data_IF_016554550413
#
_entry.id   IF_016554550413
#
_cell.length_a   1.000
_cell.length_b   1.000
_cell.length_c   1.000
_cell.angle_alpha   90.00
_cell.angle_beta   90.00
_cell.angle_gamma   90.00
#
_symmetry.space_group_name_H-M   'P 1'
#
loop_
_entity.id
_entity.type
_entity.pdbx_description
1 polymer ?
#
# COMPACT_ATOMS: atom_id res chain seq x y z
N UNK A 1 27.18 -9.13 23.97
CA UNK A 1 26.37 -8.31 24.52
C UNK A 1 25.47 -7.77 23.19
N UNK A 2 24.92 -8.31 22.41
CA UNK A 2 23.99 -7.86 21.83
C UNK A 2 23.28 -6.23 22.27
N UNK A 3 23.53 -5.08 22.05
CA UNK A 3 22.76 -3.54 22.34
C UNK A 3 21.33 -4.00 21.32
N UNK A 4 20.45 -4.07 21.94
CA UNK A 4 18.99 -3.35 21.86
C UNK A 4 18.48 -1.99 21.28
N UNK A 5 18.98 -2.40 20.47
CA UNK A 5 18.35 -0.61 19.83
C UNK A 5 16.92 -0.21 20.33
N UNK A 6 16.55 0.61 20.97
CA UNK A 6 15.06 0.72 21.81
C UNK A 6 14.61 1.95 20.63
N UNK A 7 13.81 1.25 20.27
CA UNK A 7 13.09 2.78 19.09
C UNK A 7 12.36 3.48 20.02
N UNK A 8 12.68 4.96 20.12
CA UNK A 8 12.40 5.73 21.12
C UNK A 8 10.74 5.78 21.01
N UNK A 9 9.51 5.73 21.53
CA UNK A 9 8.19 5.46 21.71
C UNK A 9 7.46 6.56 21.22
N UNK A 10 8.30 8.18 21.59
CA UNK A 10 7.41 9.18 20.87
C UNK A 10 7.33 9.54 19.49
N UNK A 11 7.78 8.56 18.68
CA UNK A 11 7.63 8.46 16.91
C UNK A 11 6.76 7.91 16.83
N UNK A 12 5.82 6.94 17.47
CA UNK A 12 4.62 6.18 17.55
C UNK A 12 3.21 7.00 17.84
N UNK A 13 3.70 8.12 18.43
CA UNK A 13 2.28 9.05 18.85
C UNK A 13 2.17 9.68 18.30
N UNK A 14 3.53 10.44 17.24
CA UNK A 14 3.41 11.25 16.23
C UNK A 14 2.44 10.96 14.70
N UNK A 15 2.55 9.28 14.82
CA UNK A 15 1.94 8.66 13.76
C UNK A 15 0.48 8.64 13.94
N UNK A 16 0.06 8.57 15.14
CA UNK A 16 -1.32 8.55 15.40
C UNK A 16 -2.46 9.78 15.30
N UNK A 17 -2.27 10.71 14.52
CA UNK A 17 -3.17 11.91 14.14
C UNK A 17 -3.97 11.35 13.40
N UNK A 18 -4.73 11.53 14.21
CA UNK A 18 -6.68 11.05 14.09
C UNK A 18 -6.90 11.98 12.72
N UNK A 19 -6.96 11.54 11.50
CA UNK A 19 -8.02 11.79 10.67
C UNK A 19 -8.64 13.01 10.70
N UNK A 20 -8.45 13.92 10.33
CA UNK A 20 -9.50 14.79 10.66
C UNK A 20 -10.20 14.97 9.20
N UNK A 21 -11.43 14.52 9.72
CA UNK A 21 -12.86 14.35 8.78
C UNK A 21 -13.35 15.94 8.54
N UNK A 22 -13.36 15.99 7.16
CA UNK A 22 -13.40 17.36 6.78
C UNK A 22 -14.45 17.52 7.34
N UNK A 23 -15.37 18.54 7.40
CA UNK A 23 -16.76 18.92 7.95
C UNK A 23 -17.57 18.84 6.70
N UNK A 24 -16.83 19.20 5.29
CA UNK A 24 -18.04 19.50 4.60
C UNK A 24 -18.19 18.44 4.21
N UNK A 25 -19.37 17.83 3.19
CA UNK A 25 -19.74 16.69 2.41
C UNK A 25 -17.89 16.67 1.06
N UNK A 26 -17.22 16.11 1.10
CA UNK A 26 -16.08 15.95 0.59
C UNK A 26 -16.81 14.94 -1.29
N UNK A 27 -16.68 16.02 -2.29
CA UNK A 27 -16.82 15.76 -3.73
C UNK A 27 -16.46 14.05 -3.98
N UNK A 28 -16.82 13.51 -4.67
CA UNK A 28 -16.23 12.33 -5.13
C UNK A 28 -14.93 12.58 -5.94
N UNK A 29 -14.44 13.28 -6.63
CA UNK A 29 -13.56 14.20 -7.08
C UNK A 29 -12.55 14.28 -5.97
N UNK A 30 -12.73 14.83 -5.11
CA UNK A 30 -11.80 15.13 -4.22
C UNK A 30 -11.28 14.01 -3.39
N UNK A 31 -12.50 13.22 -3.07
CA UNK A 31 -12.41 11.57 -2.03
C UNK A 31 -11.14 10.68 -2.96
N UNK A 32 -11.30 10.67 -4.15
CA UNK A 32 -10.08 9.95 -5.88
C UNK A 32 -9.26 10.70 -5.64
N UNK A 33 -9.23 12.13 -5.82
CA UNK A 33 -7.43 12.59 -5.46
C UNK A 33 -6.88 12.49 -4.15
N UNK A 34 -7.21 12.54 -3.31
CA UNK A 34 -7.22 12.02 -1.91
C UNK A 34 -6.42 10.59 -2.05
N UNK A 35 -7.66 9.76 -2.40
CA UNK A 35 -7.06 8.50 -2.00
C UNK A 35 -5.91 7.99 -3.05
N UNK A 36 -5.63 8.62 -4.28
CA UNK A 36 -4.62 8.46 -5.40
C UNK A 36 -3.46 8.75 -4.76
N UNK A 37 -3.57 9.94 -4.25
CA UNK A 37 -2.22 10.87 -3.76
C UNK A 37 -2.07 9.89 -2.11
N UNK A 38 -2.55 9.14 -1.61
CA UNK A 38 -2.04 8.59 -0.29
C UNK A 38 -2.26 7.23 -0.23
N UNK A 39 -2.53 6.49 -0.89
CA UNK A 39 -2.56 5.41 -1.12
C UNK A 39 -1.33 4.67 -1.13
N UNK A 40 -1.28 3.84 -0.49
CA UNK A 40 0.75 2.96 -0.30
C UNK A 40 0.08 1.90 -1.16
N UNK A 41 -1.00 1.43 -1.62
CA UNK A 41 -0.74 0.26 -2.68
C UNK A 41 -0.71 0.66 -3.90
N UNK A 42 -0.66 1.70 -4.04
CA UNK A 42 -0.69 2.53 -5.50
C UNK A 42 1.01 3.33 -5.21
N UNK A 43 1.45 3.70 -4.25
CA UNK A 43 2.58 3.85 -4.24
C UNK A 43 3.74 2.55 -4.87
N UNK A 44 3.12 1.54 -3.63
CA UNK A 44 4.21 -0.07 -4.10
C UNK A 44 4.17 -0.29 -5.05
N UNK A 45 3.20 -0.21 -6.42
CA UNK A 45 2.98 -0.43 -7.27
C UNK A 45 3.81 0.36 -8.83
N UNK A 46 3.82 1.60 -8.41
CA UNK A 46 4.53 2.35 -9.09
C UNK A 46 6.22 2.22 -8.53
N UNK A 47 6.19 1.92 -7.39
CA UNK A 47 7.76 1.40 -7.30
C UNK A 47 8.15 0.26 -7.93
N UNK A 48 7.32 -0.56 -8.00
CA UNK A 48 7.38 -1.75 -9.15
C UNK A 48 8.00 -1.78 -10.41
N UNK A 49 6.29 -1.04 -10.44
CA UNK A 49 6.83 -0.45 -12.28
C UNK A 49 8.84 -0.28 -12.51
N UNK A 50 8.73 1.19 -11.75
CA UNK A 50 10.28 2.15 -11.69
C UNK A 50 11.12 0.67 -11.56
N UNK A 51 11.23 -0.33 -10.91
CA UNK A 51 12.08 -1.14 -10.18
C UNK A 51 12.43 -1.85 -11.65
N UNK A 52 11.28 -2.88 -12.63
CA UNK A 52 11.19 -3.30 -13.59
C UNK A 52 11.92 -2.34 -14.88
N UNK A 53 11.58 -1.23 -14.93
CA UNK A 53 12.40 -0.14 -15.82
C UNK A 53 13.83 0.12 -15.47
N UNK A 54 14.34 -0.52 -14.46
CA UNK A 54 15.73 -0.40 -13.84
C UNK A 54 16.45 -1.82 -14.36
N UNK A 55 15.45 -2.89 -14.86
CA UNK A 55 15.72 -4.21 -15.02
C UNK A 55 15.97 -4.10 -16.09
N UNK A 56 14.95 -2.89 -17.56
CA UNK A 56 15.49 -3.37 -18.99
C UNK A 56 16.60 -2.59 -19.58
N UNK A 57 16.95 -1.53 -18.03
CA UNK A 57 18.70 -1.11 -18.31
C UNK A 57 19.67 -1.51 -17.81
N UNK A 58 19.39 -2.65 -16.58
CA UNK A 58 20.45 -3.39 -16.66
C UNK A 58 20.45 -4.63 -18.05
N UNK A 59 19.86 -4.88 -18.21
CA UNK A 59 19.47 -6.22 -19.30
C UNK A 59 20.36 -5.23 -20.64
N UNK A 60 19.84 -4.06 -20.76
CA UNK A 60 20.79 -3.37 -21.70
C UNK A 60 22.37 -3.11 -21.48
N UNK A 61 22.54 -2.99 -20.16
CA UNK A 61 24.12 -2.00 -20.17
C UNK A 61 25.04 -4.28 -20.22
N UNK A 62 24.19 -5.37 -19.77
CA UNK A 62 24.66 -6.52 -19.73
C UNK A 62 25.37 -6.48 -20.98
N UNK A 63 25.02 -5.85 -22.42
CA UNK A 63 25.66 -6.02 -23.19
C UNK A 63 26.34 -4.77 -23.98
N UNK A 64 26.86 -4.62 -23.23
CA UNK A 64 27.86 -3.17 -23.34
C UNK A 64 29.40 -3.81 -23.09
N UNK A 65 30.03 -2.60 -23.39
CA UNK A 65 31.46 -2.83 -23.29
C UNK A 65 31.66 -2.26 -21.89
N UNK A 66 32.28 -3.67 -20.86
CA UNK A 66 33.26 -3.39 -19.72
C UNK A 66 34.21 -3.23 -19.75
N UNK A 67 34.78 -2.26 -18.94
CA UNK A 67 36.26 -1.96 -18.15
C UNK A 67 36.28 -1.70 -16.67
N UNK A 68 37.20 -3.19 -16.29
CA UNK A 68 37.52 -3.32 -14.70
C UNK A 68 39.11 -2.64 -14.54
N UNK A 69 39.45 -2.20 -13.80
CA UNK A 69 40.67 -1.54 -13.24
C UNK A 69 41.05 -2.80 -11.85
N UNK A 70 41.98 -3.49 -11.77
CA UNK A 70 42.49 -3.87 -10.63
C UNK A 70 43.79 -3.63 -10.42
N UNK A 71 43.74 -3.88 -8.75
CA UNK A 71 45.51 -3.37 -8.51
C UNK A 71 45.30 -4.41 -7.14
N UNK A 72 46.28 -4.55 -7.19
CA UNK A 72 46.44 -5.85 -6.12
C UNK A 72 48.24 -5.48 -5.75
N UNK A 73 48.18 -5.47 -4.05
CA UNK A 73 49.27 -5.34 -3.55
C UNK A 73 49.38 -6.25 -2.19
N UNK A 74 50.95 -7.40 -2.32
CA UNK A 74 50.37 -8.90 -1.67
C UNK A 74 52.33 -8.60 -1.00
N UNK A 75 51.75 -8.20 0.00
CA UNK A 75 53.38 -8.64 0.78
C UNK A 75 53.39 -9.77 1.54
N UNK A 76 54.42 -10.46 1.67
CA UNK A 76 54.96 -11.90 2.13
C UNK A 76 56.06 -11.53 3.35
N UNK A 77 55.89 -12.29 4.62
CA UNK A 77 56.53 -12.07 5.27
C UNK A 77 56.32 -13.50 6.35
N UNK A 78 57.19 -14.22 6.49
CA UNK A 78 58.48 -14.26 6.37
C UNK A 78 58.96 -14.70 4.86
N UNK A 79 59.80 -13.78 4.12
CA UNK A 79 60.52 -14.10 2.54
C UNK A 79 60.76 -15.52 2.36
N UNK A 80 60.44 -16.85 1.45
CA UNK A 80 60.75 -18.09 1.41
C UNK A 80 62.47 -17.78 0.96
N UNK A 81 63.40 -17.85 1.44
CA UNK A 81 64.54 -18.58 0.23
C UNK A 81 64.59 -20.11 0.01
N UNK A 82 65.20 -20.06 -1.27
CA UNK A 82 65.49 -21.48 -1.37
C UNK A 82 67.28 -21.35 -1.33
N UNK A 83 67.38 -22.52 -0.87
CA UNK A 83 69.02 -22.56 -0.38
C UNK A 83 69.28 -24.16 -1.75
N UNK A 84 70.04 -23.77 -2.13
CA UNK A 84 71.17 -24.71 -3.19
C UNK A 84 72.17 -25.30 -3.03
N UNK A 85 72.26 -26.52 -2.37
CA UNK A 85 73.73 -26.60 -2.27
C UNK A 85 74.80 -25.82 -3.79
N UNK A 86 75.94 -25.46 -2.65
CA UNK A 86 76.85 -24.50 -3.38
C UNK A 86 76.60 -22.69 -4.19
N UNK A 87 74.61 -22.51 -3.82
CA UNK A 87 74.59 -21.28 -4.40
C UNK A 87 74.51 -20.10 -2.94
N UNK A 88 74.57 -19.16 -2.91
CA UNK A 88 74.10 -18.39 -1.52
C UNK A 88 72.51 -18.24 -2.01
N UNK A 89 72.29 -18.23 -0.89
CA UNK A 89 70.17 -18.15 -0.58
C UNK A 89 69.46 -17.25 -1.68
N UNK A 90 69.04 -17.78 -2.24
CA UNK A 90 68.08 -16.85 -3.01
C UNK A 90 66.58 -16.05 -3.08
N UNK A 91 65.91 -15.17 -2.53
CA UNK A 91 64.56 -14.53 -2.51
C UNK A 91 64.21 -15.19 -3.73
N UNK A 92 62.91 -16.17 -3.96
CA UNK A 92 62.57 -16.68 -4.80
C UNK A 92 60.89 -15.94 -5.17
N UNK A 93 60.15 -15.54 -3.90
CA UNK A 93 59.13 -14.54 -4.23
C UNK A 93 59.91 -13.34 -3.31
N UNK A 94 59.42 -11.88 -3.95
CA UNK A 94 59.36 -10.73 -3.98
C UNK A 94 58.97 -10.35 -2.28
N UNK A 95 59.06 -9.75 -1.16
CA UNK A 95 58.86 -9.44 -0.35
C UNK A 95 57.23 -8.48 -0.15
N UNK A 96 57.62 -7.52 -1.94
CA UNK A 96 56.41 -6.69 -1.56
C UNK A 96 56.18 -7.02 -3.96
N UNK A 97 54.93 -7.57 -3.57
CA UNK A 97 54.17 -7.64 -5.31
C UNK A 97 53.11 -6.61 -5.73
N UNK A 98 53.39 -6.00 -6.66
CA UNK A 98 52.30 -4.59 -7.07
C UNK A 98 51.97 -4.75 -8.44
N UNK A 99 50.99 -5.48 -8.33
CA UNK A 99 50.00 -5.64 -9.84
C UNK A 99 49.02 -4.89 -10.11
N UNK A 100 49.38 -4.33 -11.54
CA UNK A 100 47.59 -3.56 -11.68
C UNK A 100 47.08 -4.13 -12.94
N UNK A 101 46.26 -4.56 -13.23
CA UNK A 101 45.34 -4.75 -14.45
C UNK A 101 44.26 -3.91 -14.99
N UNK A 102 44.02 -3.99 -16.13
CA UNK A 102 42.92 -3.52 -17.14
C UNK A 102 42.24 -4.79 -17.97
N UNK A 103 41.10 -4.78 -17.54
CA UNK A 103 40.35 -5.84 -18.06
C UNK A 103 39.07 -5.22 -19.45
N UNK A 104 39.16 -5.22 -20.59
CA UNK A 104 38.18 -5.34 -21.20
C UNK A 104 37.34 -6.37 -21.69
N UNK A 105 35.92 -6.65 -21.59
CA UNK A 105 35.24 -7.54 -21.80
C UNK A 105 34.45 -6.81 -22.50
N UNK A 106 33.84 -7.70 -23.97
CA UNK A 106 32.89 -7.53 -24.84
C UNK A 106 32.13 -8.36 -24.90
N UNK A 107 31.23 -8.63 -24.81
CA UNK A 107 30.21 -9.85 -24.92
C UNK A 107 29.59 -9.75 -26.43
N UNK A 108 30.12 -10.92 -26.89
CA UNK A 108 29.53 -11.46 -28.33
C UNK A 108 28.21 -12.32 -28.14
N UNK A 109 26.71 -11.65 -28.65
CA UNK A 109 25.21 -12.18 -28.79
C UNK A 109 25.44 -13.39 -29.45
N UNK A 110 26.28 -14.28 -29.74
CA UNK A 110 25.99 -15.46 -31.09
C UNK A 110 24.69 -15.91 -30.69
N UNK A 111 24.58 -16.27 -29.65
CA UNK A 111 22.87 -16.97 -29.51
C UNK A 111 22.18 -16.44 -29.68
N UNK A 112 21.88 -14.92 -29.61
CA UNK A 112 20.78 -13.57 -29.31
C UNK A 112 20.80 -13.95 -28.25
N UNK A 113 20.86 -14.56 -27.10
CA UNK A 113 20.66 -14.83 -26.03
C UNK A 113 20.10 -12.92 -24.98
N UNK A 114 21.56 -12.15 -25.32
CA UNK A 114 21.11 -10.70 -24.75
C UNK A 114 20.14 -10.15 -25.51
N UNK A 115 19.77 -10.58 -26.77
CA UNK A 115 18.32 -9.92 -27.07
C UNK A 115 17.22 -10.21 -26.56
N UNK A 116 17.33 -11.40 -26.55
CA UNK A 116 16.12 -12.13 -25.58
C UNK A 116 16.10 -11.72 -24.69
N UNK A 117 17.33 -11.57 -23.70
CA UNK A 117 16.79 -11.44 -22.07
C UNK A 117 16.32 -9.66 -21.84
N UNK A 118 16.96 -9.08 -23.07
CA UNK A 118 16.20 -7.22 -23.38
C UNK A 118 14.47 -7.52 -23.49
N UNK A 119 14.20 -8.42 -24.37
CA UNK A 119 13.10 -8.18 -24.83
C UNK A 119 12.00 -8.68 -23.21
N UNK A 120 12.44 -9.74 -23.21
CA UNK A 120 12.19 -10.49 -21.61
C UNK A 120 12.22 -9.45 -20.50
N UNK A 121 12.79 -8.28 -20.21
CA UNK A 121 12.71 -7.31 -19.21
C UNK A 121 11.97 -6.56 -19.92
N UNK A 122 11.75 -5.73 -21.16
CA UNK A 122 11.11 -5.05 -21.70
C UNK A 122 9.75 -5.30 -21.75
N UNK A 123 9.20 -6.51 -22.00
CA UNK A 123 7.72 -7.09 -21.73
C UNK A 123 7.30 -7.19 -20.04
N UNK A 124 8.40 -7.74 -19.65
CA UNK A 124 8.27 -7.47 -17.70
C UNK A 124 8.38 -5.96 -17.29
N UNK A 125 8.49 -5.02 -17.71
CA UNK A 125 8.34 -3.63 -17.64
C UNK A 125 6.54 -3.13 -17.68
N UNK A 126 6.73 -3.66 -19.12
CA UNK A 126 5.06 -3.06 -19.31
C UNK A 126 4.08 -3.95 -18.82
N UNK A 127 4.20 -5.20 -18.82
CA UNK A 127 3.80 -5.67 -17.71
C UNK A 127 3.29 -5.31 -15.88
N UNK A 128 4.46 -4.46 -15.63
CA UNK A 128 4.57 -4.03 -14.14
C UNK A 128 3.80 -2.38 -14.47
N UNK A 129 3.76 -1.71 -15.00
CA UNK A 129 2.97 -0.53 -15.80
C UNK A 129 1.25 -1.05 -15.88
N UNK A 130 1.58 -2.26 -16.57
CA UNK A 130 -0.08 -2.58 -16.61
C UNK A 130 -0.91 -3.13 -15.55
N UNK A 131 -0.15 -3.33 -14.76
CA UNK A 131 -0.54 -4.23 -13.11
C UNK A 131 -0.76 -2.25 -12.10
N UNK A 132 0.61 -1.55 -12.15
CA UNK A 132 0.13 -0.28 -11.47
C UNK A 132 -1.42 0.43 -12.43
N UNK A 133 -1.11 0.46 -13.68
CA UNK A 133 -2.89 0.89 -13.91
C UNK A 133 -4.25 0.69 -13.51
N UNK A 134 -3.76 -0.95 -13.85
CA UNK A 134 -4.65 -1.74 -12.85
C UNK A 134 -5.23 -1.53 -11.31
N UNK A 135 -3.82 -1.23 -10.33
CA UNK A 135 -4.21 -1.27 -9.54
C UNK A 135 -5.00 0.69 -8.87
N UNK A 136 -4.79 1.59 -10.45
CA UNK A 136 -5.20 2.35 -9.90
C UNK A 136 -6.61 2.67 -10.18
N UNK A 137 -6.85 2.03 -11.68
CA UNK A 137 -8.37 1.76 -11.59
C UNK A 137 -9.40 1.41 -10.39
N UNK A 138 -8.50 -0.33 -9.59
CA UNK A 138 -8.89 -0.63 -9.11
C UNK A 138 -9.48 0.31 -7.33
N UNK A 139 -8.29 1.09 -7.41
CA UNK A 139 -8.81 1.93 -6.28
C UNK A 139 -9.98 3.15 -6.62
N UNK A 140 -9.82 3.70 -7.88
CA UNK A 140 -10.61 4.79 -8.40
C UNK A 140 -12.27 3.78 -7.61
N UNK A 141 -12.17 2.44 -8.45
CA UNK A 141 -13.44 2.25 -8.42
C UNK A 141 -13.89 1.43 -6.74
N UNK A 142 -13.06 0.87 -5.64
CA UNK A 142 -13.06 0.76 -4.28
C UNK A 142 -13.87 2.18 -3.81
N UNK A 143 -13.05 3.45 -4.33
CA UNK A 143 -13.52 5.12 -3.50
C UNK A 143 -15.22 5.12 -4.46
N UNK A 144 -15.02 5.17 -5.47
CA UNK A 144 -16.38 5.50 -6.22
C UNK A 144 -17.73 4.60 -4.97
N UNK A 145 -17.49 2.94 -5.25
CA UNK A 145 -18.05 2.04 -4.34
C UNK A 145 -18.33 2.74 -2.61
N UNK A 146 -17.39 3.12 -2.33
CA UNK A 146 -17.68 3.64 -0.80
C UNK A 146 -18.39 4.94 -0.61
N UNK A 147 -18.02 5.44 -1.56
CA UNK A 147 -18.82 6.91 -1.35
C UNK A 147 -20.15 7.09 -1.94
N UNK A 148 -20.13 6.04 -2.63
CA UNK A 148 -22.34 5.91 -3.25
C UNK A 148 -22.12 4.84 -2.19
N UNK A 149 -21.85 4.33 -1.43
CA UNK A 149 -22.67 3.62 -0.34
C UNK A 149 -22.39 4.55 1.11
N UNK A 150 -21.49 5.23 1.30
CA UNK A 150 -22.33 6.54 2.62
C UNK A 150 -23.65 7.18 2.21
N UNK A 151 -23.85 7.34 1.05
CA UNK A 151 -24.90 8.18 0.14
C UNK A 151 -25.97 7.38 0.49
N UNK A 152 -26.13 6.11 0.17
CA UNK A 152 -27.07 5.37 0.73
C UNK A 152 -27.14 4.54 1.79
N UNK A 153 -26.56 4.50 2.35
CA UNK A 153 -26.45 4.43 3.93
C UNK A 153 -27.29 6.03 4.86
N UNK A 154 -26.69 7.03 4.70
CA UNK A 154 -27.31 8.42 5.30
C UNK A 154 -28.44 8.54 4.62
N UNK A 155 -29.37 8.23 3.20
CA UNK A 155 -30.42 8.16 2.73
C UNK A 155 -31.44 6.81 3.44
N UNK A 156 -31.29 5.63 3.78
CA UNK A 156 -31.65 4.80 4.42
C UNK A 156 -31.99 5.66 5.85
N UNK A 157 -30.83 6.21 6.57
CA UNK A 157 -30.75 6.73 7.84
C UNK A 157 -32.12 7.97 8.07
N UNK A 158 -31.97 8.18 7.16
CA UNK A 158 -32.93 9.64 7.08
C UNK A 158 -34.49 9.13 6.83
N UNK A 159 -34.39 7.80 5.78
CA UNK A 159 -35.98 7.53 5.69
C UNK A 159 -36.81 6.84 7.20
N UNK A 160 -35.33 5.85 7.97
CA UNK A 160 -35.73 5.06 8.99
C UNK A 160 -36.34 6.65 10.26
N UNK A 161 -35.47 7.35 10.32
CA UNK A 161 -35.81 8.77 11.16
C UNK A 161 -37.07 9.22 10.92
N UNK A 162 -37.69 9.50 9.45
CA UNK A 162 -39.35 9.82 9.08
C UNK A 162 -40.39 8.83 9.56
N UNK A 163 -39.67 7.25 9.50
CA UNK A 163 -40.32 6.14 9.88
C UNK A 163 -40.78 6.61 11.48
N UNK A 164 -39.48 6.69 12.24
CA UNK A 164 -39.70 7.22 13.86
C UNK A 164 -40.80 7.88 14.21
N UNK A 165 -41.18 9.09 13.43
CA UNK A 165 -41.49 10.75 13.52
C UNK A 165 -43.03 9.93 12.89
N UNK A 166 -43.55 9.35 11.86
CA UNK A 166 -44.61 8.76 11.58
C UNK A 166 -45.34 7.98 12.77
N UNK A 167 -44.00 7.20 13.18
CA UNK A 167 -44.76 5.85 14.53
C UNK A 167 -44.84 6.74 15.41
N UNK A 168 -44.21 7.89 16.07
CA UNK A 168 -44.64 8.77 17.31
C UNK A 168 -45.96 9.09 16.82
N UNK A 169 -46.34 10.02 15.76
CA UNK A 169 -47.30 10.30 15.58
C UNK A 169 -48.43 9.58 15.48
N UNK A 170 -48.54 8.15 14.94
CA UNK A 170 -49.40 7.43 15.13
C UNK A 170 -49.38 6.60 16.40
N UNK A 171 -48.79 6.92 16.97
CA UNK A 171 -48.78 6.57 19.01
C UNK A 171 -49.49 7.50 19.48
N UNK A 172 -49.22 9.01 19.16
CA UNK A 172 -49.55 10.31 19.77
C UNK A 172 -51.72 9.64 19.30
N UNK A 173 -51.74 9.61 18.48
CA UNK A 173 -53.44 9.69 17.75
C UNK A 173 -53.70 8.49 19.16
N UNK A 174 -52.95 7.50 18.80
CA UNK A 174 -53.84 6.20 18.91
C UNK A 174 -54.24 6.27 20.56
N UNK A 175 -53.20 7.14 21.56
CA UNK A 175 -53.39 7.22 22.69
C UNK A 175 -54.88 8.21 22.96
N UNK A 176 -55.00 9.43 22.34
CA UNK A 176 -56.27 10.32 22.01
C UNK A 176 -57.26 9.42 22.21
N UNK A 177 -57.55 8.69 21.10
CA UNK A 177 -58.50 7.64 21.01
C UNK A 177 -58.68 6.75 22.09
N UNK A 178 -57.80 5.93 22.52
CA UNK A 178 -58.16 5.11 23.91
C UNK A 178 -58.52 6.04 24.51
N UNK A 179 -58.05 7.46 25.21
CA UNK A 179 -58.43 8.32 26.38
C UNK A 179 -59.89 8.67 25.72
N UNK A 180 -60.27 8.84 24.57
CA UNK A 180 -61.85 9.10 24.16
C UNK A 180 -62.74 7.83 24.25
N UNK A 181 -62.50 6.83 24.57
CA UNK A 181 -63.16 5.52 24.63
C UNK A 181 -63.50 5.09 23.14
N UNK A 182 -62.70 5.64 21.82
CA UNK A 182 -62.76 5.12 20.78
C UNK A 182 -61.97 3.87 20.22
N UNK A 183 -60.65 3.34 21.13
CA UNK A 183 -60.20 2.55 20.53
C UNK A 183 -59.93 1.99 22.09
N UNK A 184 -59.61 0.12 21.81
CA UNK A 184 -59.01 -0.44 23.01
C UNK A 184 -57.04 -0.31 22.86
N UNK A 185 -56.93 -1.09 24.60
CA UNK A 185 -55.55 -0.65 24.87
C UNK A 185 -54.59 -1.84 24.03
N UNK A 186 -55.22 -2.74 23.58
CA UNK A 186 -54.52 -3.35 22.44
C UNK A 186 -53.68 -2.49 21.18
N UNK A 187 -54.69 -1.92 20.67
CA UNK A 187 -54.31 -0.83 19.67
C UNK A 187 -53.09 0.02 20.10
N UNK A 188 -53.29 0.77 21.72
CA UNK A 188 -51.89 1.08 21.97
C UNK A 188 -50.72 0.65 22.22
N UNK A 189 -50.79 -0.78 22.83
CA UNK A 189 -50.08 -1.62 23.26
C UNK A 189 -49.15 -1.76 21.24
N UNK A 190 -50.13 -2.24 20.73
CA UNK A 190 -49.29 -2.39 19.09
C UNK A 190 -48.68 -1.09 18.66
N UNK A 191 -49.15 0.41 18.61
CA UNK A 191 -48.51 1.47 18.60
C UNK A 191 -47.19 1.52 19.37
N UNK A 192 -47.24 1.15 20.31
CA UNK A 192 -45.90 1.41 21.45
C UNK A 192 -44.94 0.21 20.34
N UNK A 193 -44.94 -1.06 20.25
CA UNK A 193 -43.94 -1.81 19.75
C UNK A 193 -43.86 -1.36 18.40
N UNK A 194 -44.49 -0.67 17.53
CA UNK A 194 -44.28 0.16 16.28
C UNK A 194 -43.47 0.82 16.86
N UNK A 195 -43.90 1.76 17.41
CA UNK A 195 -42.52 2.92 17.77
C UNK A 195 -41.32 2.06 18.13
N UNK A 196 -41.46 1.09 19.01
CA UNK A 196 -39.92 0.39 19.81
C UNK A 196 -39.11 0.05 18.25
N UNK A 197 -39.76 -0.47 17.32
CA UNK A 197 -39.27 -0.93 16.17
C UNK A 197 -38.61 -0.38 15.49
N UNK A 198 -39.29 0.80 15.13
CA UNK A 198 -38.94 2.22 14.19
C UNK A 198 -37.52 2.51 14.88
N UNK A 199 -37.55 2.80 16.23
CA UNK A 199 -36.43 3.21 17.25
C UNK A 199 -34.90 2.23 16.64
N UNK A 200 -35.32 0.68 16.72
CA UNK A 200 -34.52 0.27 16.73
C UNK A 200 -33.64 -0.11 15.14
N UNK A 201 -34.87 0.11 14.40
CA UNK A 201 -34.47 -0.07 12.85
C UNK A 201 -33.63 1.76 12.63
N UNK A 202 -33.97 2.43 13.45
CA UNK A 202 -33.02 3.71 13.43
C UNK A 202 -31.65 3.73 14.19
N UNK A 203 -31.72 2.87 15.34
CA UNK A 203 -29.89 2.88 15.41
C UNK A 203 -29.20 2.16 14.92
N UNK A 204 -29.68 0.99 14.19
CA UNK A 204 -29.24 0.31 12.83
C UNK A 204 -28.75 1.07 11.50
N UNK A 205 -29.22 1.69 11.09
CA UNK A 205 -29.04 2.64 10.48
C UNK A 205 -28.08 3.58 10.69
N UNK A 206 -27.92 4.42 11.73
CA UNK A 206 -27.25 5.41 12.54
C UNK A 206 -25.64 4.39 12.13
N UNK A 207 -25.59 3.44 13.06
CA UNK A 207 -24.60 2.42 13.12
C UNK A 207 -24.03 2.18 11.42
N UNK A 208 -25.16 1.83 10.64
CA UNK A 208 -24.29 1.66 8.97
C UNK A 208 -23.55 2.26 8.52
N UNK A 209 -24.22 3.71 9.19
CA UNK A 209 -24.16 5.40 8.49
C UNK A 209 -22.39 5.29 8.61
N UNK A 210 -22.03 5.53 9.94
CA UNK A 210 -21.44 5.42 10.62
C UNK A 210 -19.83 4.56 10.09
N UNK A 211 -20.26 3.46 10.20
CA UNK A 211 -19.42 2.75 9.19
C UNK A 211 -18.95 3.07 8.14
N UNK A 212 -19.82 2.94 6.91
CA UNK A 212 -19.55 3.70 5.79
C UNK A 212 -18.83 4.83 5.38
N UNK A 213 -19.17 5.52 6.38
CA UNK A 213 -18.46 6.86 6.64
C UNK A 213 -17.01 6.29 6.98
N UNK A 214 -16.46 5.71 8.13
CA UNK A 214 -15.35 4.76 8.47
C UNK A 214 -14.41 3.76 7.56
N UNK A 215 -15.33 3.52 6.47
CA UNK A 215 -14.99 3.22 5.34
C UNK A 215 -14.16 3.85 4.46
N UNK A 216 -14.61 4.99 3.88
CA UNK A 216 -14.26 5.96 3.13
C UNK A 216 -13.22 6.82 3.71
N UNK A 217 -13.11 6.81 5.04
CA UNK A 217 -11.65 7.76 5.72
C UNK A 217 -10.42 7.21 5.40
#
# INVERSE_FOLDING_TARGET
TLGASVWPPERLAAAAGRPEVPAAPATLAACIDRALERSPRLALAHAAARAADTGVDLARSAGGLHAALSGEVRGTTPTPLVQIPGQEPREVIPALDASLGLAIEVPLDVGRRLRSERRAAQAGADAAWARYEQARDQLVFEVVRAYYGVLQADAFRDATAAAVDAAEESRRVTRARVAAGMANDLESQRADTALAKAREQLALAESRAAEARAALA
#
